data_IF_691542358346
#
_entry.id   IF_691542358346
#
_cell.length_a   1.000
_cell.length_b   1.000
_cell.length_c   1.000
_cell.angle_alpha   90.00
_cell.angle_beta   90.00
_cell.angle_gamma   90.00
#
_symmetry.space_group_name_H-M   'P 1'
#
loop_
_entity.id
_entity.type
_entity.pdbx_description
1 polymer ?
#
# COMPACT_ATOMS: atom_id res chain seq x y z
N UNK A 1 -5.30 -9.17 16.49
CA UNK A 1 -4.71 -9.59 15.58
C UNK A 1 -5.48 -9.09 14.23
N UNK A 2 -5.20 -7.91 12.92
CA UNK A 2 -5.94 -7.62 12.54
C UNK A 2 -5.90 -8.14 11.37
N UNK A 3 -4.85 -9.26 10.83
CA UNK A 3 -3.90 -9.75 9.63
C UNK A 3 -5.04 -9.74 8.50
N UNK A 4 -6.21 -10.21 8.63
CA UNK A 4 -7.28 -10.49 7.79
C UNK A 4 -7.92 -9.26 7.06
N UNK A 5 -7.99 -8.44 7.47
CA UNK A 5 -8.56 -7.10 7.26
C UNK A 5 -7.51 -6.29 6.97
N UNK A 6 -6.30 -6.10 7.52
CA UNK A 6 -5.07 -5.36 6.65
C UNK A 6 -4.90 -6.34 5.25
N UNK A 7 -4.92 -7.57 5.17
CA UNK A 7 -4.72 -8.08 3.41
C UNK A 7 -5.43 -7.85 3.27
N UNK A 8 -6.98 -7.66 3.26
CA UNK A 8 -7.92 -7.26 2.24
C UNK A 8 -7.67 -5.91 1.74
N UNK A 9 -7.74 -4.89 2.56
CA UNK A 9 -7.04 -3.35 2.54
C UNK A 9 -6.21 -3.46 1.49
N UNK A 10 -4.88 -4.45 0.97
CA UNK A 10 -3.86 -4.41 0.86
C UNK A 10 -3.99 -4.85 -0.93
N UNK A 11 -4.98 -6.26 -0.54
CA UNK A 11 -5.09 -6.58 -1.64
C UNK A 11 -6.65 -5.38 -2.98
N UNK A 12 -7.03 -4.89 -2.21
CA UNK A 12 -7.67 -3.74 -3.10
C UNK A 12 -6.98 -2.51 -3.45
N UNK A 13 -6.16 -2.03 -2.58
CA UNK A 13 -5.28 -1.09 -3.41
C UNK A 13 -3.56 -1.47 -4.22
N UNK A 14 -3.15 -2.46 -3.65
CA UNK A 14 -2.30 -2.74 -4.59
C UNK A 14 -0.48 -2.62 -3.43
N UNK A 15 -0.89 -1.59 -3.15
CA UNK A 15 0.26 -1.13 -2.38
C UNK A 15 -0.48 0.09 -1.67
N UNK A 16 -0.34 0.31 0.24
CA UNK A 16 -0.90 1.41 0.89
C UNK A 16 0.02 1.87 1.94
N UNK A 17 0.02 3.08 2.37
CA UNK A 17 0.64 3.79 3.44
C UNK A 17 0.05 3.01 4.70
N UNK A 18 0.85 2.85 5.65
CA UNK A 18 0.08 2.51 6.94
C UNK A 18 -0.94 3.50 7.58
N UNK A 19 -0.47 4.47 7.83
CA UNK A 19 -1.63 5.95 7.67
C UNK A 19 -3.38 5.88 6.95
N UNK A 20 -2.84 5.60 5.86
CA UNK A 20 -4.18 5.06 5.14
C UNK A 20 -4.76 3.84 5.29
N UNK A 21 -4.26 3.24 5.64
CA UNK A 21 -4.52 1.66 6.19
C UNK A 21 -5.35 1.65 7.38
N UNK A 22 -4.84 2.35 8.11
CA UNK A 22 -5.22 2.82 9.74
C UNK A 22 -6.93 3.10 9.42
N UNK A 23 -6.84 4.32 8.48
CA UNK A 23 -8.16 5.37 8.08
C UNK A 23 -9.00 4.31 7.68
N UNK A 24 -8.98 3.45 6.29
CA UNK A 24 -9.49 2.49 5.92
C UNK A 24 -10.17 1.53 7.03
N UNK A 25 -9.31 1.11 7.46
CA UNK A 25 -9.57 -0.15 8.35
C UNK A 25 -10.18 -0.03 10.12
N UNK A 26 -10.24 1.36 10.61
CA UNK A 26 -10.49 1.97 11.54
C UNK A 26 -9.42 1.53 12.63
N UNK A 27 -8.46 1.11 12.32
CA UNK A 27 -7.49 -0.02 13.76
C UNK A 27 -6.67 1.53 13.96
N UNK A 28 -6.49 1.57 15.33
CA UNK A 28 -5.26 2.39 15.53
C UNK A 28 -4.16 2.71 15.31
N UNK A 29 -3.29 3.11 14.88
CA UNK A 29 -2.06 3.34 14.13
C UNK A 29 -0.88 2.41 14.67
N UNK A 30 -0.96 2.34 16.09
CA UNK A 30 0.14 1.60 16.40
C UNK A 30 -0.04 0.48 16.74
N UNK A 31 -1.12 -0.05 16.66
CA UNK A 31 -1.76 -1.11 16.68
C UNK A 31 -1.71 -2.02 15.11
N UNK A 32 -2.02 -1.14 14.85
CA UNK A 32 -1.71 -1.40 13.15
C UNK A 32 -0.28 -2.15 12.95
N UNK A 33 0.46 -0.83 13.26
CA UNK A 33 1.83 -1.07 12.95
C UNK A 33 2.33 -2.29 13.77
N UNK A 34 1.82 -2.68 14.96
CA UNK A 34 2.31 -3.96 15.65
C UNK A 34 2.03 -5.44 14.42
N UNK A 35 0.75 -4.80 14.04
CA UNK A 35 -0.07 -6.13 13.11
C UNK A 35 1.53 -6.33 11.72
N UNK A 36 1.36 -4.74 11.34
CA UNK A 36 2.45 -5.19 10.11
C UNK A 36 3.56 -5.33 10.60
N UNK A 37 3.99 -5.23 11.48
CA UNK A 37 5.50 -6.03 11.79
C UNK A 37 5.16 -7.70 11.94
N UNK A 38 4.59 -8.11 12.43
CA UNK A 38 4.14 -9.06 12.59
C UNK A 38 3.99 -10.62 11.30
N UNK A 39 3.43 -9.23 10.22
CA UNK A 39 3.25 -9.72 8.90
C UNK A 39 4.12 -10.22 8.10
N UNK A 40 5.18 -9.36 8.17
CA UNK A 40 6.44 -8.51 7.61
C UNK A 40 7.36 -9.65 7.76
N UNK A 41 7.69 -10.03 8.95
CA UNK A 41 8.37 -11.57 9.91
C UNK A 41 7.35 -12.56 9.39
N UNK A 42 6.34 -13.10 9.00
CA UNK A 42 5.88 -14.12 8.21
C UNK A 42 6.14 -13.94 6.57
N UNK A 43 6.71 -13.15 6.43
CA UNK A 43 6.87 -12.99 4.92
C UNK A 43 5.41 -12.35 4.04
N UNK A 44 4.54 -12.14 4.71
CA UNK A 44 3.35 -12.48 3.95
C UNK A 44 2.81 -11.03 3.11
N UNK A 45 3.67 -9.54 3.80
CA UNK A 45 3.77 -8.89 3.33
C UNK A 45 5.43 -8.04 3.28
N UNK A 46 5.45 -6.91 2.51
CA UNK A 46 6.98 -6.34 2.46
C UNK A 46 6.17 -4.95 2.80
N UNK A 47 7.04 -3.79 3.80
CA UNK A 47 7.01 -2.49 4.06
C UNK A 47 8.44 -2.28 4.28
N UNK A 48 8.33 -0.63 3.75
CA UNK A 48 9.32 0.11 3.49
C UNK A 48 9.09 1.43 4.12
N UNK A 49 10.13 1.85 4.65
CA UNK A 49 9.91 2.97 5.50
C UNK A 49 10.21 4.07 4.54
N UNK A 50 9.63 5.21 4.43
CA UNK A 50 9.58 6.24 3.69
C UNK A 50 8.96 7.80 4.53
N UNK A 51 9.74 8.70 3.84
CA UNK A 51 10.07 9.74 4.46
C UNK A 51 9.12 10.63 3.46
N UNK A 52 7.50 11.07 3.71
CA UNK A 52 6.53 11.77 2.94
C UNK A 52 6.65 13.37 2.95
N UNK A 53 7.18 14.60 1.93
CA UNK A 53 6.91 15.65 1.94
C UNK A 53 5.66 16.27 2.21
N UNK A 54 4.85 16.32 2.89
CA UNK A 54 3.61 17.22 2.80
C UNK A 54 3.76 18.72 3.33
N UNK A 55 3.29 19.35 2.14
CA UNK A 55 3.71 21.15 2.27
C UNK A 55 4.61 21.46 2.51
N UNK A 56 6.14 20.76 2.40
CA UNK A 56 7.43 21.08 2.80
C UNK A 56 7.67 20.02 3.67
N UNK A 57 6.49 19.66 5.05
CA UNK A 57 7.13 19.12 6.05
C UNK A 57 7.46 17.66 5.77
N UNK A 58 8.23 16.96 6.35
CA UNK A 58 8.16 15.27 6.74
C UNK A 58 7.63 14.36 7.34
N UNK A 59 7.04 13.58 6.54
CA UNK A 59 5.93 12.95 7.48
C UNK A 59 6.69 11.57 7.35
N UNK A 60 7.29 10.97 8.51
CA UNK A 60 7.70 9.42 8.56
C UNK A 60 6.47 8.35 8.54
N UNK A 61 6.41 7.40 7.53
CA UNK A 61 5.84 6.68 7.61
C UNK A 61 6.02 4.77 6.72
N UNK A 62 5.22 4.10 6.68
CA UNK A 62 5.65 2.88 6.05
C UNK A 62 4.95 2.22 4.64
N UNK A 63 5.30 2.54 3.83
CA UNK A 63 4.51 1.82 2.64
C UNK A 63 4.57 0.31 2.44
N UNK A 64 3.41 -0.24 2.63
CA UNK A 64 2.94 -1.95 2.64
C UNK A 64 2.36 -2.18 1.17
N UNK A 65 2.77 -3.57 1.21
CA UNK A 65 2.29 -4.42 0.03
C UNK A 65 2.61 -5.70 0.09
N UNK A 66 1.32 -6.78 -0.37
CA UNK A 66 1.51 -8.03 -0.30
C UNK A 66 2.69 -8.87 -0.84
N UNK A 67 3.43 -9.46 -0.29
CA UNK A 67 4.34 -10.22 -1.08
C UNK A 67 3.95 -11.07 -2.44
N UNK A 68 4.38 -11.15 -3.42
CA UNK A 68 4.39 -11.35 -4.66
C UNK A 68 2.76 -11.49 -5.29
N UNK A 69 2.61 -10.41 -4.73
CA UNK A 69 1.43 -10.03 -5.55
C UNK A 69 1.62 -9.08 -6.50
N UNK A 70 1.16 -9.54 -7.67
CA UNK A 70 0.96 -8.80 -9.09
C UNK A 70 -0.24 -8.02 -9.43
N UNK A 71 0.13 -6.70 -9.60
CA UNK A 71 -1.24 -5.71 -9.86
C UNK A 71 -2.01 -6.05 -11.10
N UNK A 72 -3.22 -6.20 -11.78
CA UNK A 72 -3.77 -6.63 -12.63
C UNK A 72 -3.00 -5.47 -13.76
N UNK A 73 -2.84 -6.05 -15.09
CA UNK A 73 -2.45 -5.30 -16.23
C UNK A 73 -2.99 -3.32 -16.31
N UNK A 74 -2.19 -2.86 -16.10
CA UNK A 74 -2.55 -1.04 -16.61
C UNK A 74 -3.38 -1.95 -17.38
N UNK A 75 -4.81 -0.56 -17.81
CA UNK A 75 -5.48 -0.02 -18.79
C UNK A 75 -4.73 -0.09 -20.13
N UNK A 76 -4.19 -0.83 -20.85
CA UNK A 76 -3.01 0.11 -22.48
C UNK A 76 -3.31 1.04 -22.66
N UNK A 77 -1.94 1.92 -22.79
CA UNK A 77 -1.69 3.46 -23.24
C UNK A 77 -2.60 3.09 -24.92
N UNK A 78 -3.63 3.83 -25.04
CA UNK A 78 -4.54 3.80 -26.52
C UNK A 78 -3.54 4.50 -27.49
N UNK A 79 -3.45 4.16 -28.00
CA UNK A 79 -2.41 4.36 -29.21
C UNK A 79 -2.90 5.85 -30.18
N UNK A 80 -2.00 6.81 -30.26
CA UNK A 80 -3.20 8.31 -30.57
C UNK A 80 -3.30 7.47 -32.23
N UNK A 81 -4.70 8.13 -32.51
CA UNK A 81 -4.83 8.08 -33.96
C UNK A 81 -3.84 8.28 -35.23
N UNK A 82 -3.54 7.59 -36.05
CA UNK A 82 -2.55 8.15 -37.08
C UNK A 82 -3.18 9.09 -38.04
N UNK A 83 -2.06 10.46 -37.80
CA UNK A 83 -2.65 11.60 -38.57
C UNK A 83 -2.90 11.31 -40.39
N UNK A 84 -3.81 10.90 -40.92
CA UNK A 84 -4.00 10.65 -41.99
C UNK A 84 -3.33 11.94 -43.40
N UNK A 85 -1.79 11.75 -43.76
CA UNK A 85 -1.58 13.20 -45.30
C UNK A 85 -2.95 12.80 -46.33
#
# INVERSE_FOLDING_TARGET
MHAITIIQCLKKHGQLLDSKIAAETGIPLDALRFSLAGLAECGEISSCSITRYNEGQPVEGFLCRISGFVPRPAPGRKSAPRHKN
#
